data_IF_480429103367
#
_entry.id   IF_480429103367
#
_cell.length_a   1.000
_cell.length_b   1.000
_cell.length_c   1.000
_cell.angle_alpha   90.00
_cell.angle_beta   90.00
_cell.angle_gamma   90.00
#
_symmetry.space_group_name_H-M   'P 1'
#
loop_
_entity.id
_entity.type
_entity.pdbx_description
1 polymer ?
#
# COMPACT_ATOMS: atom_id res chain seq x y z
N UNK A 1 7.70 -13.56 -44.29
CA UNK A 1 7.74 -13.89 -42.77
C UNK A 1 7.91 -13.05 -41.99
N UNK A 2 6.71 -12.66 -41.31
CA UNK A 2 6.44 -11.55 -40.58
C UNK A 2 5.93 -12.23 -39.12
N UNK A 3 6.24 -13.44 -38.73
CA UNK A 3 5.91 -14.27 -37.38
C UNK A 3 7.04 -14.28 -36.74
N UNK A 4 8.12 -13.73 -36.17
CA UNK A 4 9.09 -13.19 -35.53
C UNK A 4 9.32 -12.45 -34.86
N UNK A 5 8.96 -11.94 -33.98
CA UNK A 5 9.35 -10.91 -32.89
C UNK A 5 9.32 -11.91 -31.83
N UNK A 6 10.66 -11.77 -31.24
CA UNK A 6 10.70 -12.36 -30.18
C UNK A 6 10.48 -11.94 -29.16
N UNK A 7 9.68 -13.06 -28.30
CA UNK A 7 9.27 -12.83 -26.85
C UNK A 7 10.52 -12.90 -25.90
N UNK A 8 11.60 -12.38 -26.34
CA UNK A 8 12.82 -12.23 -25.81
C UNK A 8 13.29 -11.49 -24.37
N UNK A 9 12.39 -10.51 -23.93
CA UNK A 9 12.08 -9.58 -22.86
C UNK A 9 11.74 -10.58 -21.10
N UNK A 10 11.39 -10.96 -20.90
CA UNK A 10 10.70 -12.30 -20.29
C UNK A 10 11.72 -13.08 -19.50
N UNK A 11 12.32 -13.77 -20.32
CA UNK A 11 13.53 -14.88 -20.67
C UNK A 11 14.83 -14.49 -20.05
N UNK A 12 14.79 -12.67 -20.67
CA UNK A 12 16.35 -12.16 -20.43
C UNK A 12 16.72 -12.06 -18.86
N UNK A 13 15.08 -11.12 -18.22
CA UNK A 13 15.14 -10.77 -17.13
C UNK A 13 15.54 -11.86 -15.95
N UNK A 14 14.58 -13.12 -16.38
CA UNK A 14 14.54 -14.30 -15.66
C UNK A 14 16.16 -14.75 -15.70
N UNK A 15 16.67 -14.77 -16.88
CA UNK A 15 18.32 -15.13 -17.28
C UNK A 15 19.20 -14.74 -16.34
N UNK A 16 18.84 -13.22 -16.43
CA UNK A 16 20.18 -12.10 -16.04
C UNK A 16 19.45 -12.29 -14.05
N UNK A 17 18.46 -12.76 -13.73
CA UNK A 17 18.59 -13.29 -11.79
C UNK A 17 19.16 -14.74 -11.72
N UNK A 18 19.32 -15.58 -12.43
CA UNK A 18 19.67 -16.37 -12.21
C UNK A 18 21.17 -16.50 -12.57
N UNK A 19 21.81 -15.70 -13.07
CA UNK A 19 23.34 -15.45 -13.77
C UNK A 19 23.57 -14.67 -12.06
N UNK A 20 23.28 -13.78 -11.48
CA UNK A 20 23.62 -12.68 -10.15
C UNK A 20 23.50 -13.77 -8.55
N UNK A 21 22.70 -15.06 -8.66
CA UNK A 21 22.56 -15.86 -7.55
C UNK A 21 21.78 -15.45 -6.69
N UNK A 22 20.75 -14.49 -7.19
CA UNK A 22 20.14 -13.99 -6.16
C UNK A 22 18.44 -14.21 -6.18
N UNK A 23 17.83 -14.82 -5.22
CA UNK A 23 16.56 -15.53 -5.27
C UNK A 23 15.35 -14.81 -5.27
N UNK A 24 14.52 -14.65 -6.16
CA UNK A 24 13.24 -13.91 -6.51
C UNK A 24 12.57 -13.35 -5.25
N UNK A 25 12.70 -13.81 -4.20
CA UNK A 25 12.10 -13.77 -3.07
C UNK A 25 12.74 -12.88 -2.10
N UNK A 26 14.52 -12.42 -2.51
CA UNK A 26 15.11 -11.65 -1.90
C UNK A 26 15.35 -10.36 -2.47
N UNK A 27 14.62 -10.53 -3.80
CA UNK A 27 14.49 -9.40 -4.77
C UNK A 27 13.15 -8.59 -3.81
N UNK A 28 11.88 -9.21 -3.62
CA UNK A 28 11.33 -8.69 -3.36
C UNK A 28 10.90 -8.10 -2.31
N UNK A 29 11.67 -8.38 -1.14
CA UNK A 29 12.09 -8.13 0.19
C UNK A 29 13.06 -6.80 0.01
N UNK A 30 14.14 -6.64 -0.68
CA UNK A 30 14.57 -5.23 -1.31
C UNK A 30 14.00 -4.34 -1.57
N UNK A 31 13.30 -4.54 -2.79
CA UNK A 31 12.22 -3.30 -2.97
C UNK A 31 10.81 -3.42 -2.42
N UNK A 32 10.90 -3.98 -1.74
CA UNK A 32 9.47 -4.00 -0.38
C UNK A 32 10.69 -2.54 0.45
N UNK A 33 11.75 -3.11 0.65
CA UNK A 33 12.34 -2.08 1.36
C UNK A 33 12.51 -0.94 1.66
N UNK A 34 13.23 -0.49 0.11
CA UNK A 34 14.03 0.53 -0.54
C UNK A 34 12.69 1.30 -0.82
N UNK A 35 11.71 0.49 -1.74
CA UNK A 35 9.91 1.42 -1.77
C UNK A 35 9.57 1.81 -0.39
N UNK A 36 9.16 0.98 0.39
CA UNK A 36 8.46 1.00 1.91
C UNK A 36 9.42 2.26 2.46
N UNK A 37 10.86 2.57 2.28
CA UNK A 37 11.73 4.18 2.82
C UNK A 37 10.87 5.20 2.28
N UNK A 38 10.58 4.42 0.65
CA UNK A 38 10.58 6.45 0.05
C UNK A 38 9.35 6.38 0.37
N UNK A 39 7.62 5.26 0.84
CA UNK A 39 6.77 5.96 0.64
C UNK A 39 6.60 6.23 2.03
N UNK A 40 7.20 5.85 2.89
CA UNK A 40 7.51 6.58 4.40
C UNK A 40 7.95 7.82 4.70
N UNK A 41 8.83 8.14 3.77
CA UNK A 41 9.38 9.38 4.01
C UNK A 41 8.34 10.61 3.32
N UNK A 42 7.53 9.94 2.30
CA UNK A 42 6.78 10.54 1.32
C UNK A 42 5.55 11.03 2.26
N UNK A 43 4.92 10.20 2.70
CA UNK A 43 3.90 10.23 3.52
C UNK A 43 4.10 11.02 4.97
N UNK A 44 5.14 10.78 5.82
CA UNK A 44 5.21 11.83 6.72
C UNK A 44 5.64 13.15 6.23
N UNK A 45 6.24 13.90 5.30
CA UNK A 45 6.89 14.69 4.08
C UNK A 45 5.70 15.33 4.18
N UNK A 46 4.17 14.69 3.60
CA UNK A 46 2.89 15.14 2.98
C UNK A 46 2.35 15.42 4.20
N UNK A 47 2.19 14.75 5.53
CA UNK A 47 1.68 15.06 6.60
C UNK A 47 2.07 16.44 7.09
N UNK A 48 3.40 16.54 7.56
CA UNK A 48 4.30 18.08 7.87
C UNK A 48 3.86 18.85 7.35
N UNK A 49 3.51 18.74 5.20
CA UNK A 49 3.46 20.12 4.68
C UNK A 49 1.74 20.28 5.16
N UNK A 50 0.81 19.47 4.82
CA UNK A 50 -0.63 19.64 5.27
C UNK A 50 -0.21 20.08 6.79
N UNK A 51 0.02 19.73 7.81
CA UNK A 51 -0.16 20.68 9.26
C UNK A 51 0.64 22.03 9.19
N UNK A 52 1.60 21.92 8.66
CA UNK A 52 2.49 23.24 8.11
C UNK A 52 1.19 24.00 6.77
N UNK A 53 0.76 24.05 6.19
CA UNK A 53 -0.15 25.16 5.35
C UNK A 53 -1.07 24.97 6.07
N UNK A 54 -1.97 24.32 6.82
CA UNK A 54 -3.34 24.91 7.77
C UNK A 54 -2.40 26.18 8.47
N UNK A 55 -1.42 25.70 9.35
CA UNK A 55 -1.04 26.80 10.04
C UNK A 55 -0.82 28.13 9.59
N UNK A 56 -0.83 28.35 8.03
CA UNK A 56 -0.09 29.18 7.79
C UNK A 56 -1.43 29.96 7.04
N UNK A 57 -2.44 29.58 6.52
CA UNK A 57 -3.14 29.95 6.26
C UNK A 57 -4.26 30.31 7.63
N UNK A 58 -3.92 30.17 8.54
CA UNK A 58 -4.77 30.60 9.77
C UNK A 58 -5.80 29.63 10.27
N UNK A 59 -5.63 28.21 9.95
CA UNK A 59 -7.03 27.80 10.58
C UNK A 59 -6.55 27.05 12.37
N UNK A 60 -8.06 27.95 12.71
CA UNK A 60 -7.90 27.52 14.35
C UNK A 60 -8.89 26.66 14.86
N UNK A 61 -9.15 25.67 14.28
CA UNK A 61 -9.87 24.51 14.75
C UNK A 61 -8.76 24.02 15.53
N UNK A 62 -9.91 23.49 16.64
CA UNK A 62 -9.07 23.02 17.80
C UNK A 62 -7.97 21.55 16.97
N UNK A 63 -6.97 21.17 16.94
CA UNK A 63 -6.24 19.99 16.21
C UNK A 63 -5.33 19.07 17.22
N UNK A 64 -5.98 18.12 17.81
CA UNK A 64 -5.31 16.97 18.44
C UNK A 64 -4.08 16.41 17.90
N UNK A 65 -3.46 16.92 18.36
CA UNK A 65 -1.64 16.50 18.05
C UNK A 65 -1.73 14.98 18.11
N UNK A 66 -2.15 14.18 19.09
CA UNK A 66 -2.04 12.69 19.21
C UNK A 66 -2.70 11.99 17.72
N UNK A 67 -3.97 12.82 17.78
CA UNK A 67 -4.80 12.35 16.83
C UNK A 67 -4.36 12.19 15.42
N UNK A 68 -3.82 13.02 15.13
CA UNK A 68 -2.84 13.48 13.71
C UNK A 68 -1.48 12.59 13.69
N UNK A 69 -0.72 12.47 14.47
CA UNK A 69 -0.06 11.57 14.56
C UNK A 69 -0.27 9.66 14.61
N UNK A 70 -2.10 9.19 15.36
CA UNK A 70 -2.10 8.01 15.19
C UNK A 70 -2.74 8.03 13.89
N UNK A 71 -3.25 8.78 13.00
CA UNK A 71 -4.08 8.98 11.44
C UNK A 71 -2.00 8.83 10.65
N UNK A 72 -1.41 9.31 10.58
CA UNK A 72 -0.40 9.31 10.11
C UNK A 72 0.16 8.05 9.85
N UNK A 73 0.27 7.47 11.21
CA UNK A 73 0.58 6.48 10.96
C UNK A 73 -0.26 4.79 10.86
N UNK A 74 -1.45 5.54 10.63
CA UNK A 74 -2.40 4.42 10.05
C UNK A 74 -1.74 4.66 8.84
N UNK A 75 -1.98 5.59 8.11
CA UNK A 75 -1.88 5.82 6.79
C UNK A 75 -0.65 5.21 6.28
N UNK A 76 0.62 4.87 7.29
CA UNK A 76 1.63 4.79 6.66
C UNK A 76 2.22 2.79 6.94
N UNK A 77 1.04 2.45 7.67
CA UNK A 77 0.62 1.35 7.20
C UNK A 77 0.23 0.13 6.36
N UNK A 78 -1.21 1.61 6.21
CA UNK A 78 -1.96 0.81 4.93
C UNK A 78 -1.23 1.02 3.64
N UNK A 79 -0.48 2.04 3.39
CA UNK A 79 0.57 2.68 2.21
C UNK A 79 1.89 1.18 2.47
N UNK A 80 1.83 0.47 3.29
CA UNK A 80 3.25 -0.16 3.36
C UNK A 80 2.46 -1.49 2.91
N UNK A 81 1.70 -2.19 3.35
CA UNK A 81 0.34 -3.04 3.04
C UNK A 81 -0.08 -2.89 1.80
N UNK A 82 -0.32 -1.89 1.29
CA UNK A 82 -0.81 -1.53 -0.24
C UNK A 82 0.39 -2.23 -1.30
N UNK A 83 1.82 -1.48 -0.65
CA UNK A 83 2.80 -1.99 -1.47
C UNK A 83 3.50 -3.28 -1.20
N UNK A 84 3.19 -3.98 -0.17
CA UNK A 84 3.24 -5.38 -0.24
C UNK A 84 2.65 -5.86 -1.39
N UNK A 85 1.22 -6.05 -1.14
CA UNK A 85 0.18 -6.51 -2.06
C UNK A 85 0.50 -6.29 -3.49
N UNK A 86 0.84 -4.95 -3.77
CA UNK A 86 1.28 -4.78 -5.11
C UNK A 86 2.29 -5.60 -5.73
N UNK A 87 3.50 -5.47 -5.27
CA UNK A 87 4.99 -5.89 -5.30
C UNK A 87 4.50 -7.35 -5.54
N UNK A 88 3.60 -8.57 -4.62
CA UNK A 88 3.26 -9.96 -4.55
C UNK A 88 2.38 -9.90 -5.70
N UNK A 89 1.38 -9.24 -6.56
CA UNK A 89 0.56 -9.27 -7.46
C UNK A 89 1.59 -8.94 -8.77
N UNK A 90 2.42 -8.29 -8.67
CA UNK A 90 3.45 -7.71 -10.11
C UNK A 90 4.63 -9.19 -10.16
N UNK A 91 4.81 -10.05 -9.22
CA UNK A 91 5.45 -11.15 -8.97
C UNK A 91 4.51 -12.03 -9.82
N UNK A 92 3.24 -12.45 -9.08
CA UNK A 92 2.64 -13.73 -9.30
C UNK A 92 1.99 -13.40 -10.86
N UNK A 93 1.62 -12.33 -11.32
CA UNK A 93 0.54 -12.30 -12.67
C UNK A 93 1.80 -11.74 -13.69
N UNK A 94 2.26 -12.55 -14.70
CA UNK A 94 2.67 -11.90 -15.75
C UNK A 94 2.43 -11.20 -16.64
N UNK A 95 1.04 -10.77 -16.69
CA UNK A 95 0.99 -9.32 -17.28
C UNK A 95 0.94 -8.30 -16.43
N UNK A 96 1.75 -7.68 -16.25
CA UNK A 96 1.72 -6.41 -15.97
C UNK A 96 0.60 -5.49 -15.68
N UNK A 97 -0.03 -5.20 -17.17
CA UNK A 97 -1.63 -4.33 -17.17
C UNK A 97 -2.68 -5.09 -16.30
N UNK A 98 -2.50 -6.22 -16.02
CA UNK A 98 -3.66 -6.70 -14.46
C UNK A 98 -3.14 -6.03 -13.31
N UNK A 99 -1.92 -6.26 -13.37
CA UNK A 99 -1.05 -5.75 -11.81
C UNK A 99 -1.56 -4.52 -11.78
N UNK A 100 -1.03 -3.47 -12.68
CA UNK A 100 -1.66 -1.64 -12.66
C UNK A 100 -3.39 -1.53 -12.42
N UNK A 101 -3.84 -2.68 -13.03
CA UNK A 101 -5.30 -2.61 -13.11
C UNK A 101 -6.02 -3.03 -11.87
N UNK A 102 -5.57 -3.49 -11.22
CA UNK A 102 -5.92 -3.67 -9.84
C UNK A 102 -5.20 -2.79 -8.72
N UNK A 103 -4.26 -2.08 -9.08
CA UNK A 103 -4.36 -0.86 -8.40
C UNK A 103 -4.79 0.25 -8.82
N UNK A 104 -5.24 0.20 -10.26
CA UNK A 104 -6.53 1.22 -10.31
C UNK A 104 -7.33 0.95 -9.91
N UNK A 105 -8.26 -0.43 -10.02
CA UNK A 105 -9.49 -0.72 -9.34
C UNK A 105 -9.32 -0.22 -7.24
N UNK A 106 -7.97 -0.66 -7.01
CA UNK A 106 -8.29 -0.13 -5.73
C UNK A 106 -8.12 1.40 -4.88
N UNK A 107 -7.39 2.20 -6.12
CA UNK A 107 -7.28 3.67 -6.12
C UNK A 107 -9.63 3.81 -5.89
N UNK A 108 -9.61 3.32 -7.08
CA UNK A 108 -11.46 3.78 -6.80
C UNK A 108 -11.84 3.33 -5.83
N UNK A 109 -11.73 2.10 -5.17
CA UNK A 109 -12.06 1.32 -3.81
C UNK A 109 -11.82 2.37 -2.58
N UNK A 110 -10.68 2.59 -2.73
CA UNK A 110 -10.10 3.78 -1.43
C UNK A 110 -11.36 5.20 -1.62
N UNK A 111 -11.13 5.87 -2.86
CA UNK A 111 -12.08 7.34 -2.96
C UNK A 111 -13.42 6.49 -2.77
N UNK A 112 -14.07 5.89 -3.31
CA UNK A 112 -15.66 5.17 -2.80
C UNK A 112 -15.80 4.31 -1.72
N UNK A 113 -14.96 4.69 -1.12
CA UNK A 113 -15.19 2.91 0.50
C UNK A 113 -16.08 3.77 1.08
N UNK A 114 -16.41 4.70 1.42
CA UNK A 114 -17.02 5.50 2.31
C UNK A 114 -18.50 4.88 1.79
N UNK A 115 -18.83 4.63 0.84
CA UNK A 115 -19.69 4.07 0.51
C UNK A 115 -20.19 2.91 0.41
N UNK A 116 -19.53 2.35 0.26
CA UNK A 116 -19.32 0.71 0.53
C UNK A 116 -19.64 -0.11 1.96
N UNK A 117 -20.29 -1.36 2.40
CA UNK A 117 -20.48 -1.99 3.31
C UNK A 117 -19.18 -2.30 3.98
N UNK A 118 -19.13 -1.80 5.23
CA UNK A 118 -17.90 -1.86 6.18
C UNK A 118 -17.44 -3.26 6.01
N UNK A 119 -17.85 -4.40 5.57
CA UNK A 119 -17.01 -5.91 5.59
C UNK A 119 -16.35 -5.83 3.95
N UNK A 120 -16.51 -5.30 3.12
CA UNK A 120 -16.13 -5.25 1.84
C UNK A 120 -14.77 -3.83 2.14
N UNK A 121 -14.92 -3.71 2.99
CA UNK A 121 -13.59 -2.31 3.11
C UNK A 121 -12.51 -3.16 4.09
N UNK A 122 -12.75 -4.33 4.90
CA UNK A 122 -11.50 -5.11 5.32
C UNK A 122 -11.28 -6.04 4.53
N UNK A 123 -12.17 -6.50 3.32
CA UNK A 123 -11.51 -7.37 2.38
C UNK A 123 -10.32 -6.68 1.50
N UNK A 124 -9.95 -6.05 1.65
CA UNK A 124 -8.94 -4.79 0.85
C UNK A 124 -8.04 -4.03 1.49
N UNK A 125 -6.80 -4.00 0.97
CA UNK A 125 -6.08 -3.02 1.91
C UNK A 125 -6.28 -1.51 1.36
N UNK A 126 -6.74 -1.38 0.22
CA UNK A 126 -7.34 -0.23 -0.01
C UNK A 126 -8.52 0.44 0.67
N UNK A 127 -9.40 -0.46 0.81
CA UNK A 127 -10.83 -0.05 1.77
C UNK A 127 -10.47 0.32 3.09
N UNK A 128 -9.31 0.25 3.73
CA UNK A 128 -8.93 0.67 5.29
C UNK A 128 -8.28 2.48 5.13
N UNK A 129 -8.48 2.70 3.98
CA UNK A 129 -8.11 4.25 3.63
C UNK A 129 -9.39 4.92 4.32
N UNK A 130 -10.52 4.17 3.39
CA UNK A 130 -11.98 5.04 4.35
C UNK A 130 -12.36 4.39 5.52
N UNK A 131 -11.70 3.57 6.15
CA UNK A 131 -11.82 3.02 7.77
C UNK A 131 -11.03 4.12 8.45
N UNK A 132 -9.97 4.52 7.86
CA UNK A 132 -8.82 5.36 8.63
C UNK A 132 -9.35 6.85 8.56
N UNK A 133 -10.42 7.35 7.78
CA UNK A 133 -10.57 8.24 8.17
C UNK A 133 -11.05 9.64 9.73
N UNK A 134 -10.21 10.36 9.92
CA UNK A 134 -10.24 10.55 10.99
C UNK A 134 -11.12 11.54 11.58
N UNK A 135 -11.93 12.47 10.35
CA UNK A 135 -12.80 12.85 10.67
C UNK A 135 -14.05 12.94 9.00
N UNK A 136 -15.40 13.55 9.72
CA UNK A 136 -16.01 13.45 8.46
C UNK A 136 -17.39 14.93 9.07
N UNK A 137 -17.38 15.25 7.66
CA UNK A 137 -18.95 16.46 8.33
C UNK A 137 -20.53 15.59 8.62
N UNK A 138 -20.87 15.95 9.54
CA UNK A 138 -22.32 15.48 10.11
C UNK A 138 -23.25 16.97 9.67
N UNK A 139 -23.90 16.82 8.61
CA UNK A 139 -24.48 18.42 8.23
C UNK A 139 -23.80 18.84 8.22
N UNK A 140 -23.70 20.53 9.32
CA UNK A 140 -22.52 21.30 9.17
C UNK A 140 -21.25 21.13 10.31
N UNK A 141 -21.27 19.99 11.37
CA UNK A 141 -20.86 19.69 12.49
C UNK A 141 -19.61 18.96 11.95
N UNK A 142 -18.17 19.14 12.64
CA UNK A 142 -16.90 18.57 12.19
C UNK A 142 -17.10 17.17 13.27
N UNK A 143 -17.13 15.99 13.22
CA UNK A 143 -17.14 14.95 13.83
C UNK A 143 -16.01 14.45 13.58
N UNK A 144 -15.18 13.88 15.16
CA UNK A 144 -13.79 13.01 15.29
C UNK A 144 -14.29 11.85 15.42
N UNK A 145 -13.87 10.53 14.42
CA UNK A 145 -14.09 9.30 14.64
C UNK A 145 -12.84 8.90 15.44
N UNK A 146 -12.73 7.73 16.40
CA UNK A 146 -11.99 6.94 16.64
C UNK A 146 -11.45 5.73 15.50
N UNK A 147 -10.21 5.97 15.52
CA UNK A 147 -8.94 5.45 14.34
C UNK A 147 -9.59 3.96 14.95
N UNK A 148 -9.61 3.16 13.80
CA UNK A 148 -9.62 1.23 14.27
C UNK A 148 -8.28 0.82 14.37
N UNK A 149 -7.56 0.98 15.24
CA UNK A 149 -5.78 0.92 15.18
C UNK A 149 -5.93 -0.98 15.39
N UNK A 150 -6.99 -1.63 15.92
CA UNK A 150 -6.96 -2.99 15.77
C UNK A 150 -7.29 -3.48 14.58
N UNK A 151 -7.97 -2.60 13.47
CA UNK A 151 -8.22 -3.40 12.24
C UNK A 151 -7.35 -2.87 11.64
N UNK A 152 -6.67 -2.06 11.51
CA UNK A 152 -5.04 -1.89 11.02
C UNK A 152 -4.21 -2.35 11.62
N UNK A 153 -3.69 -3.14 12.65
CA UNK A 153 -2.76 -3.74 13.47
C UNK A 153 -3.11 -5.43 12.77
N UNK A 154 -4.40 -5.55 12.65
CA UNK A 154 -4.69 -6.94 11.72
C UNK A 154 -3.96 -6.81 10.62
N UNK A 155 -4.24 -5.92 9.56
CA UNK A 155 -3.80 -5.71 8.60
C UNK A 155 -2.32 -5.69 7.99
N UNK A 156 -1.89 -5.31 9.51
CA UNK A 156 -0.39 -5.35 9.41
C UNK A 156 0.13 -6.31 9.53
N UNK A 157 -0.18 -7.16 10.40
CA UNK A 157 0.03 -8.73 10.82
C UNK A 157 -0.35 -9.70 9.80
N UNK A 158 -1.53 -9.53 9.17
CA UNK A 158 -1.98 -10.79 7.79
C UNK A 158 -1.06 -10.26 6.87
N UNK A 159 -1.26 -8.79 6.47
CA UNK A 159 -0.29 -8.55 5.20
C UNK A 159 1.17 -9.12 5.34
N UNK A 160 2.11 -8.34 6.54
CA UNK A 160 3.12 -8.79 6.58
C UNK A 160 3.56 -10.31 6.74
N UNK A 161 2.84 -11.13 7.31
CA UNK A 161 2.58 -12.62 7.52
C UNK A 161 3.09 -13.04 6.28
N UNK A 162 1.85 -12.18 5.19
CA UNK A 162 1.32 -13.36 3.95
C UNK A 162 2.46 -12.76 3.00
N UNK A 163 3.07 -11.43 3.32
CA UNK A 163 4.39 -11.38 2.30
C UNK A 163 5.27 -11.88 2.52
N UNK A 164 5.99 -11.91 3.93
CA UNK A 164 7.23 -12.88 4.28
C UNK A 164 6.72 -14.66 3.88
N UNK A 165 5.51 -14.83 3.92
CA UNK A 165 5.27 -16.37 3.52
C UNK A 165 5.65 -16.89 1.85
N UNK A 166 4.80 -16.17 1.23
CA UNK A 166 5.09 -15.79 0.15
C UNK A 166 6.53 -15.97 -0.91
N UNK A 167 7.28 -14.62 -0.15
CA UNK A 167 8.65 -14.53 -0.41
C UNK A 167 8.96 -15.38 -0.57
N UNK A 168 9.20 -16.58 1.35
CA UNK A 168 9.79 -17.24 1.89
C UNK A 168 9.55 -18.77 0.56
N UNK A 169 8.48 -18.72 0.24
CA UNK A 169 8.32 -19.91 -0.73
C UNK A 169 8.47 -19.63 -1.96
N UNK A 170 8.98 -18.65 -2.70
CA UNK A 170 9.74 -18.34 -3.85
C UNK A 170 11.20 -18.85 -3.73
N UNK A 171 11.82 -18.41 -2.14
CA UNK A 171 13.29 -19.37 -2.23
C UNK A 171 13.33 -20.65 -2.46
N UNK A 172 12.30 -21.24 -1.70
CA UNK A 172 12.61 -22.85 -1.80
C UNK A 172 12.28 -23.41 -2.85
N UNK A 173 11.42 -22.72 -4.37
CA UNK A 173 11.56 -23.46 -5.50
C UNK A 173 12.20 -23.47 -6.56
N UNK A 174 13.83 -22.92 -6.25
CA UNK A 174 14.66 -22.34 -6.81
C UNK A 174 16.49 -23.60 -6.07
N UNK A 175 16.16 -23.79 -5.20
CA UNK A 175 16.96 -24.41 -4.14
C UNK A 175 16.64 -25.96 -4.71
#
# INVERSE_FOLDING_TARGET
DLHSFPTRRSSDLHSLSATSGVSPGHLCRAKFIVLGLIVALVTMMQSALLVGFAKLIGVTSPFPASHWIGYTASIMVINLAVLAFQILLSVMVENQIVALGVGIVGIFLALFGVILPRFLMHLTPWGYYALAAPADYVGVDLVYYNLPYLSIAGLAVVGGSLFMLVTTRFNTREA
#
